data_IF_352606901553
#
_entry.id   IF_352606901553
#
_cell.length_a   1.000
_cell.length_b   1.000
_cell.length_c   1.000
_cell.angle_alpha   90.00
_cell.angle_beta   90.00
_cell.angle_gamma   90.00
#
_symmetry.space_group_name_H-M   'P 1'
#
loop_
_entity.id
_entity.type
_entity.pdbx_description
1 polymer ?
#
# COMPACT_ATOMS: atom_id res chain seq x y z
N UNK A 1 21.64 9.12 5.65
CA UNK A 1 21.15 8.13 6.12
C UNK A 1 21.94 7.12 6.82
N UNK A 2 22.19 6.43 8.29
CA UNK A 2 23.02 5.30 8.22
C UNK A 2 22.29 4.40 8.04
N UNK A 3 23.95 3.55 7.51
CA UNK A 3 23.92 1.94 7.15
C UNK A 3 23.10 1.09 8.10
N UNK A 4 22.94 1.77 9.30
CA UNK A 4 22.05 0.98 10.09
C UNK A 4 20.65 0.66 10.49
N UNK A 5 19.98 1.92 9.77
CA UNK A 5 18.70 2.02 9.16
C UNK A 5 18.19 0.76 7.84
N UNK A 6 19.00 0.64 6.90
CA UNK A 6 19.06 -0.08 6.01
C UNK A 6 18.78 -2.11 6.60
N UNK A 7 20.25 -2.12 7.19
CA UNK A 7 20.08 -3.07 7.66
C UNK A 7 19.11 -3.81 8.20
N UNK A 8 18.37 -3.00 9.24
CA UNK A 8 17.82 -3.38 9.84
C UNK A 8 16.48 -3.61 9.50
N UNK A 9 15.69 -2.90 8.50
CA UNK A 9 14.42 -2.94 7.29
C UNK A 9 14.73 -4.00 6.13
N UNK A 10 16.11 -4.35 6.12
CA UNK A 10 16.05 -5.53 5.19
C UNK A 10 15.55 -6.85 5.55
N UNK A 11 15.49 -7.24 6.19
CA UNK A 11 14.49 -8.51 5.93
C UNK A 11 12.91 -8.41 5.90
N UNK A 12 12.26 -7.28 6.69
CA UNK A 12 11.02 -6.95 6.15
C UNK A 12 10.76 -6.36 4.43
N UNK A 13 12.14 -5.79 4.47
CA UNK A 13 11.64 -5.31 2.82
C UNK A 13 11.75 -6.77 1.62
N UNK A 14 13.08 -7.59 2.32
CA UNK A 14 13.25 -9.08 1.69
C UNK A 14 12.38 -9.92 1.38
N UNK A 15 11.31 -10.00 3.03
CA UNK A 15 10.36 -10.73 3.20
C UNK A 15 9.08 -10.45 2.42
N UNK A 16 8.68 -8.98 2.23
CA UNK A 16 7.64 -8.59 1.21
C UNK A 16 8.01 -9.07 -0.38
N UNK A 17 9.37 -8.91 -0.71
CA UNK A 17 9.96 -8.88 -1.94
C UNK A 17 9.46 -10.56 -2.23
N UNK A 18 10.06 -11.35 -1.64
CA UNK A 18 9.74 -13.09 -1.44
C UNK A 18 8.54 -13.06 -1.87
N UNK A 19 7.61 -12.71 -0.79
CA UNK A 19 5.79 -12.83 -0.89
C UNK A 19 5.42 -12.25 -2.51
N UNK A 20 5.66 -11.44 -2.36
CA UNK A 20 5.01 -10.94 -3.59
C UNK A 20 5.21 -11.03 -5.49
N UNK A 21 6.68 -11.91 -5.13
CA UNK A 21 6.76 -12.72 -6.33
C UNK A 21 7.00 -14.07 -5.80
N UNK A 22 5.84 -14.85 -5.11
CA UNK A 22 5.36 -16.03 -4.96
C UNK A 22 6.31 -16.94 -4.07
N UNK A 23 7.49 -16.77 -3.54
CA UNK A 23 8.57 -17.12 -2.64
C UNK A 23 7.75 -17.14 -1.59
N UNK A 24 6.33 -17.43 -0.99
CA UNK A 24 5.40 -16.55 0.48
C UNK A 24 6.40 -17.90 1.21
N UNK A 25 6.84 -19.04 1.35
CA UNK A 25 7.11 -19.47 2.18
C UNK A 25 8.55 -19.25 2.97
N UNK A 26 9.44 -18.95 2.08
CA UNK A 26 10.76 -18.02 1.89
C UNK A 26 10.49 -17.05 2.69
N UNK A 27 9.75 -16.02 2.65
CA UNK A 27 9.05 -15.06 2.96
C UNK A 27 9.01 -14.63 4.87
N UNK A 28 8.49 -15.81 5.34
CA UNK A 28 8.01 -16.03 6.85
C UNK A 28 9.45 -16.06 7.76
N UNK A 29 10.51 -16.62 7.20
CA UNK A 29 11.70 -15.68 8.07
C UNK A 29 12.20 -15.19 8.24
N UNK A 30 12.13 -14.18 7.22
CA UNK A 30 13.10 -12.65 7.24
C UNK A 30 11.72 -12.08 7.90
N UNK A 31 10.50 -12.34 7.76
CA UNK A 31 9.52 -11.20 8.88
C UNK A 31 9.61 -11.76 9.96
N UNK A 32 9.65 -13.20 10.52
CA UNK A 32 9.75 -13.61 11.83
C UNK A 32 11.27 -12.41 12.11
N UNK A 33 12.36 -12.86 11.76
CA UNK A 33 13.82 -12.70 12.23
C UNK A 33 13.41 -11.00 12.60
N UNK A 34 12.51 -9.81 11.38
CA UNK A 34 12.41 -8.85 11.32
C UNK A 34 11.39 -8.50 13.17
N UNK A 35 10.59 -9.00 13.09
CA UNK A 35 9.64 -8.96 14.14
C UNK A 35 10.03 -9.38 15.45
N UNK A 36 10.79 -10.15 15.53
CA UNK A 36 11.15 -10.47 16.64
C UNK A 36 12.78 -9.33 17.02
N UNK A 37 13.24 -9.22 15.97
CA UNK A 37 14.19 -8.45 16.43
C UNK A 37 13.24 -6.65 17.15
N UNK A 38 12.77 -6.41 15.98
CA UNK A 38 11.50 -4.80 16.65
C UNK A 38 11.17 -5.25 18.20
N UNK A 39 10.78 -6.21 18.07
CA UNK A 39 9.98 -6.56 19.67
C UNK A 39 11.45 -6.53 20.72
N UNK A 40 12.78 -7.17 20.23
CA UNK A 40 14.11 -7.18 21.34
C UNK A 40 14.19 -5.47 21.11
N UNK A 41 14.10 -5.16 20.91
CA UNK A 41 14.46 -3.21 20.21
C UNK A 41 13.36 -2.68 21.40
N UNK A 42 12.13 -2.92 21.60
CA UNK A 42 11.04 -2.09 22.24
C UNK A 42 10.12 -1.79 21.32
N UNK A 43 10.55 -1.68 20.18
CA UNK A 43 10.08 -0.82 18.72
C UNK A 43 8.29 -1.06 18.82
N UNK A 44 8.04 -2.82 19.36
CA UNK A 44 6.68 -3.60 19.05
C UNK A 44 6.89 -4.52 20.27
N UNK A 45 5.76 -3.94 21.14
CA UNK A 45 5.05 -4.24 22.41
C UNK A 45 4.89 -5.43 22.34
N UNK A 46 4.84 -6.40 23.46
CA UNK A 46 4.37 -7.85 23.66
C UNK A 46 3.00 -7.84 23.09
N UNK A 47 2.03 -6.41 23.20
CA UNK A 47 0.70 -6.33 23.31
C UNK A 47 0.60 -6.35 21.45
N UNK A 48 0.89 -5.29 21.17
CA UNK A 48 0.93 -5.21 20.03
C UNK A 48 1.23 -6.91 18.73
N UNK A 49 2.13 -7.32 19.67
CA UNK A 49 2.67 -8.10 18.55
C UNK A 49 1.32 -9.81 18.66
N UNK A 50 1.00 -10.03 19.77
CA UNK A 50 0.08 -10.48 20.37
C UNK A 50 -1.50 -10.09 19.58
N UNK A 51 -1.72 -9.04 19.47
CA UNK A 51 -2.86 -8.27 18.44
C UNK A 51 -2.28 -8.99 16.82
N UNK A 52 -0.83 -8.54 16.66
CA UNK A 52 -0.82 -8.79 15.36
C UNK A 52 -0.62 -10.38 14.89
N UNK A 53 -0.33 -10.82 15.57
CA UNK A 53 -0.60 -12.57 15.66
C UNK A 53 -1.94 -13.12 15.74
N UNK A 54 -2.83 -12.67 16.23
CA UNK A 54 -4.26 -12.75 16.29
C UNK A 54 -5.02 -13.01 14.94
N UNK A 55 -4.21 -11.61 14.05
CA UNK A 55 -4.93 -11.42 12.96
C UNK A 55 -4.35 -12.49 11.79
N UNK A 56 -3.18 -12.59 12.09
CA UNK A 56 -2.09 -13.79 11.13
C UNK A 56 -3.00 -15.23 11.45
N UNK A 57 -3.03 -15.68 12.87
CA UNK A 57 -3.97 -16.85 12.96
C UNK A 57 -5.51 -16.82 12.24
N UNK A 58 -6.18 -15.32 12.50
CA UNK A 58 -7.52 -15.07 12.43
C UNK A 58 -7.08 -15.69 10.71
N UNK A 59 -6.38 -14.42 9.66
CA UNK A 59 -6.08 -14.99 8.20
C UNK A 59 -5.73 -16.29 7.89
N UNK A 60 -4.97 -17.01 8.56
CA UNK A 60 -4.56 -18.18 8.23
C UNK A 60 -5.72 -19.52 8.21
N UNK A 61 -6.76 -19.09 9.37
CA UNK A 61 -8.34 -20.26 9.33
C UNK A 61 -8.89 -19.70 8.30
N UNK A 62 -9.09 -18.22 8.01
CA UNK A 62 -10.42 -17.86 7.11
C UNK A 62 -10.64 -19.25 5.84
N UNK A 63 -9.65 -19.38 5.40
CA UNK A 63 -9.77 -20.38 3.93
C UNK A 63 -10.55 -21.71 4.88
N UNK A 64 -10.30 -22.26 6.00
CA UNK A 64 -11.17 -23.83 5.97
C UNK A 64 -12.42 -23.42 7.15
N UNK A 65 -12.98 -21.69 7.24
CA UNK A 65 -13.90 -22.16 8.13
C UNK A 65 -15.12 -22.22 7.09
N UNK A 66 -16.14 -22.83 7.60
CA UNK A 66 -17.64 -22.64 7.34
C UNK A 66 -17.87 -22.00 6.86
N UNK A 67 -19.01 -22.00 5.49
CA UNK A 67 -19.43 -20.76 4.79
C UNK A 67 -19.92 -19.91 5.80
N UNK A 68 -20.71 -20.19 6.52
CA UNK A 68 -21.77 -19.45 7.96
C UNK A 68 -20.68 -18.39 8.68
N UNK A 69 -19.83 -18.80 9.02
CA UNK A 69 -18.70 -18.10 9.95
C UNK A 69 -17.28 -17.09 8.79
N UNK A 70 -17.59 -17.46 7.59
CA UNK A 70 -16.35 -17.00 7.18
C UNK A 70 -16.83 -15.70 6.66
N UNK A 71 -18.04 -15.15 6.51
CA UNK A 71 -18.15 -13.80 6.22
C UNK A 71 -17.84 -12.92 7.47
N UNK A 72 -18.06 -13.55 8.63
CA UNK A 72 -18.25 -12.73 9.84
C UNK A 72 -16.48 -12.90 10.25
N UNK A 73 -15.60 -13.96 9.92
CA UNK A 73 -14.38 -13.80 9.87
C UNK A 73 -13.53 -12.92 8.85
N UNK A 74 -14.06 -12.55 7.32
CA UNK A 74 -13.55 -11.69 6.29
C UNK A 74 -13.77 -10.33 7.51
N UNK A 75 -14.89 -10.11 7.91
CA UNK A 75 -15.40 -8.75 8.19
C UNK A 75 -14.28 -8.59 9.85
N UNK A 76 -14.23 -9.41 10.48
CA UNK A 76 -13.24 -9.01 11.65
C UNK A 76 -12.11 -8.69 11.07
N UNK A 77 -11.27 -9.91 10.27
CA UNK A 77 -9.94 -9.61 9.47
C UNK A 77 -9.71 -7.92 8.50
N UNK A 78 -11.08 -7.75 8.48
CA UNK A 78 -11.12 -6.26 7.49
C UNK A 78 -11.28 -5.01 8.69
N UNK A 79 -11.87 -5.04 9.78
CA UNK A 79 -11.67 -4.25 10.89
C UNK A 79 -10.18 -4.60 11.65
N UNK A 80 -9.35 -5.23 11.91
CA UNK A 80 -7.83 -5.66 12.45
C UNK A 80 -7.33 -4.76 11.55
N UNK A 81 -7.56 -5.07 9.94
CA UNK A 81 -6.66 -4.58 8.76
C UNK A 81 -6.79 -3.50 8.63
N UNK A 82 -8.17 -2.49 8.92
CA UNK A 82 -7.94 -1.41 9.05
C UNK A 82 -7.56 -0.33 10.69
N UNK A 83 -7.69 -1.70 11.56
CA UNK A 83 -6.65 -0.84 12.79
C UNK A 83 -5.02 -0.72 12.52
N UNK A 84 -4.70 -1.43 11.52
CA UNK A 84 -3.26 -1.54 11.59
C UNK A 84 -3.16 -0.22 10.51
N UNK A 85 -3.81 -0.65 9.30
CA UNK A 85 -4.09 0.94 8.54
C UNK A 85 -3.74 2.42 8.48
N UNK A 86 -4.34 2.44 9.89
CA UNK A 86 -4.74 4.12 10.38
C UNK A 86 -3.78 3.84 11.58
N UNK A 87 -3.12 3.33 11.99
CA UNK A 87 -2.20 3.34 13.32
C UNK A 87 -2.50 2.97 14.46
N UNK A 88 -3.78 2.05 14.45
CA UNK A 88 -5.17 2.85 15.74
C UNK A 88 -4.57 1.23 16.85
N UNK A 89 -3.54 0.48 16.52
CA UNK A 89 -3.22 -0.21 17.92
C UNK A 89 -1.72 0.42 18.17
N UNK A 90 -1.68 0.30 19.91
CA UNK A 90 -1.24 1.06 20.38
C UNK A 90 0.28 0.27 20.94
N UNK A 91 1.42 0.74 20.85
CA UNK A 91 2.54 -0.32 21.12
C UNK A 91 3.60 -0.77 19.87
N UNK A 92 2.83 0.01 18.39
CA UNK A 92 4.03 -0.07 17.57
C UNK A 92 4.21 0.64 17.45
N UNK A 93 5.36 1.43 17.68
CA UNK A 93 6.43 2.66 17.62
C UNK A 93 7.15 2.76 16.52
N UNK A 94 6.11 3.09 15.33
CA UNK A 94 6.43 3.82 14.03
C UNK A 94 7.90 5.08 14.16
N UNK A 95 8.97 4.58 13.67
CA UNK A 95 9.76 5.61 13.55
C UNK A 95 9.33 6.57 12.53
N UNK A 96 10.08 7.83 13.05
CA UNK A 96 9.83 8.81 12.48
C UNK A 96 11.16 9.16 11.20
N UNK A 97 11.18 8.80 10.21
CA UNK A 97 12.60 8.97 9.46
C UNK A 97 13.12 10.25 8.76
N UNK A 98 12.07 10.87 8.20
CA UNK A 98 12.49 12.32 7.68
C UNK A 98 11.01 13.10 8.51
N UNK A 99 12.06 14.10 9.20
CA UNK A 99 10.97 15.02 9.99
C UNK A 99 10.99 16.49 8.95
N UNK A 100 9.75 16.98 8.52
CA UNK A 100 9.95 17.99 7.89
C UNK A 100 10.44 18.59 6.79
N UNK A 101 11.37 17.40 5.84
CA UNK A 101 11.64 17.51 4.69
C UNK A 101 11.25 18.11 3.48
N UNK A 102 11.94 19.24 3.10
CA UNK A 102 10.58 19.84 2.02
C UNK A 102 11.19 18.70 0.35
N UNK A 103 10.58 18.75 -0.70
CA UNK A 103 11.08 18.18 -1.74
C UNK A 103 11.39 19.32 -2.78
N UNK A 104 11.36 20.14 -2.25
CA UNK A 104 12.02 21.77 -3.28
C UNK A 104 11.61 22.99 -2.59
N UNK A 105 11.92 23.88 -3.36
CA UNK A 105 11.44 25.37 -2.43
C UNK A 105 9.90 25.73 -2.31
N UNK A 106 8.74 24.94 -3.30
CA UNK A 106 7.62 25.50 -3.39
C UNK A 106 6.75 24.05 -2.79
N UNK A 107 7.46 23.21 -2.14
CA UNK A 107 6.93 21.78 -1.50
C UNK A 107 6.67 22.35 -0.01
N UNK A 108 5.51 22.14 0.53
CA UNK A 108 4.76 21.59 1.42
C UNK A 108 6.05 20.63 2.76
N UNK A 109 6.15 20.97 3.70
CA UNK A 109 6.83 20.27 4.66
C UNK A 109 6.47 18.61 4.67
N UNK A 110 6.99 17.66 4.70
CA UNK A 110 6.58 16.37 4.70
C UNK A 110 7.58 15.65 5.39
N UNK A 111 6.69 14.64 6.15
CA UNK A 111 7.16 13.74 7.42
C UNK A 111 7.11 12.54 6.88
N UNK A 112 8.32 11.51 6.73
CA UNK A 112 8.14 9.94 6.44
C UNK A 112 8.11 9.26 7.80
N UNK A 113 7.37 8.46 7.94
CA UNK A 113 7.31 6.81 8.90
C UNK A 113 8.24 5.98 7.91
N UNK A 114 8.33 4.94 9.23
CA UNK A 114 8.54 3.52 8.79
C UNK A 114 7.67 2.55 9.32
N UNK A 115 6.77 1.68 8.58
CA UNK A 115 5.43 1.36 9.77
C UNK A 115 5.59 -0.11 10.10
N UNK A 116 6.09 -0.46 11.32
CA UNK A 116 5.88 -1.99 11.59
C UNK A 116 4.64 -2.63 11.40
N UNK A 117 3.59 -1.86 11.47
CA UNK A 117 2.26 -2.45 11.36
C UNK A 117 1.38 -2.61 10.15
N UNK A 118 1.48 -1.19 9.19
CA UNK A 118 0.96 -2.02 8.02
C UNK A 118 1.48 -2.97 7.31
N UNK A 119 2.79 -3.31 7.38
CA UNK A 119 2.79 -4.13 6.22
C UNK A 119 2.73 -6.08 6.71
N UNK A 120 2.06 -5.85 7.96
CA UNK A 120 1.35 -7.01 8.27
C UNK A 120 -0.04 -7.38 7.85
N UNK A 121 -0.24 -6.20 6.87
CA UNK A 121 -1.83 -6.73 5.87
C UNK A 121 -1.53 -7.37 4.77
N UNK A 122 -0.39 -6.89 4.29
CA UNK A 122 -0.23 -8.12 3.07
C UNK A 122 0.25 -9.43 3.23
N UNK A 123 0.56 -9.70 4.18
CA UNK A 123 1.13 -10.90 5.04
C UNK A 123 -0.02 -11.75 5.43
N UNK A 124 -1.04 -10.96 6.31
CA UNK A 124 -2.28 -11.76 6.52
C UNK A 124 -3.09 -11.60 5.20
N UNK A 125 -3.54 -10.91 4.37
CA UNK A 125 -4.20 -11.10 2.98
C UNK A 125 -3.65 -12.57 2.44
N UNK A 126 -2.35 -12.61 2.40
CA UNK A 126 -1.45 -13.91 1.76
C UNK A 126 -2.12 -15.27 2.27
N UNK A 127 -2.25 -14.94 3.44
CA UNK A 127 -2.99 -16.28 4.28
C UNK A 127 -4.30 -16.54 3.94
N UNK A 128 -5.22 -15.08 4.22
CA UNK A 128 -6.85 -15.57 3.72
C UNK A 128 -7.36 -15.32 2.33
N UNK A 129 -6.60 -15.31 1.45
CA UNK A 129 -7.15 -14.84 -0.15
C UNK A 129 -5.80 -15.35 -0.85
N UNK A 130 -5.82 -16.70 -1.77
CA UNK A 130 -5.27 -17.36 -2.18
C UNK A 130 -4.94 -16.81 -3.64
N UNK A 131 -5.91 -16.19 -4.20
CA UNK A 131 -5.94 -15.59 -5.47
C UNK A 131 -5.42 -13.99 -4.98
N UNK A 132 -4.58 -13.84 -3.87
CA UNK A 132 -4.59 -12.04 -3.65
C UNK A 132 -3.57 -11.49 -5.12
N UNK A 133 -2.96 -12.25 -5.29
CA UNK A 133 -1.38 -11.92 -6.33
C UNK A 133 -1.95 -12.10 -7.63
N UNK A 134 -3.34 -12.37 -8.29
CA UNK A 134 -3.99 -12.67 -9.17
C UNK A 134 -3.95 -13.79 -10.00
N UNK A 135 -4.37 -13.94 -11.26
CA UNK A 135 -4.28 -15.22 -11.74
C UNK A 135 -3.40 -15.62 -12.88
N UNK A 136 -2.22 -14.57 -13.01
CA UNK A 136 -1.60 -14.83 -13.89
C UNK A 136 -1.96 -14.77 -15.34
N UNK A 137 -3.02 -14.54 -15.63
CA UNK A 137 -3.77 -14.79 -16.98
C UNK A 137 -3.16 -13.85 -18.09
N UNK A 138 -3.62 -14.12 -19.26
CA UNK A 138 -2.84 -13.05 -20.45
C UNK A 138 -3.30 -11.63 -20.02
N UNK A 139 -2.17 -10.88 -20.82
CA UNK A 139 -1.99 -9.21 -20.51
C UNK A 139 -2.49 -8.59 -21.55
N UNK A 140 -2.98 -7.73 -21.27
CA UNK A 140 -3.32 -6.58 -22.33
C UNK A 140 -2.87 -5.38 -22.23
N UNK A 141 -1.87 -5.64 -23.08
CA UNK A 141 -0.41 -4.52 -23.42
C UNK A 141 -0.84 -3.69 -23.96
N UNK A 142 -1.76 -3.59 -24.18
CA UNK A 142 -2.01 -1.82 -25.43
C UNK A 142 -2.94 -1.37 -24.18
N UNK A 143 -3.86 -1.93 -23.59
CA UNK A 143 -4.68 -0.97 -22.27
C UNK A 143 -3.19 -0.79 -21.69
N UNK A 144 -2.32 -1.34 -20.63
CA UNK A 144 -1.98 -0.90 -20.02
C UNK A 144 -0.59 -0.17 -20.69
N UNK A 145 -0.32 0.12 -21.99
CA UNK A 145 0.85 1.17 -22.11
C UNK A 145 -0.07 2.80 -22.39
N UNK A 146 -1.53 2.67 -22.46
CA UNK A 146 -2.41 4.02 -22.42
C UNK A 146 -2.46 4.54 -21.10
N UNK A 147 -2.37 3.41 -20.50
CA UNK A 147 -2.75 3.65 -18.75
C UNK A 147 -1.70 5.11 -17.59
N UNK A 148 -0.76 5.27 -18.77
CA UNK A 148 0.06 6.23 -17.90
C UNK A 148 -0.44 7.85 -18.27
N UNK A 149 -1.30 7.75 -19.78
CA UNK A 149 -1.69 8.81 -20.02
C UNK A 149 -3.18 9.51 -19.26
N UNK A 150 -3.95 9.09 -18.97
CA UNK A 150 -4.77 9.00 -17.58
C UNK A 150 -4.43 9.65 -16.38
N UNK A 151 -3.24 8.60 -16.18
CA UNK A 151 -2.49 8.81 -14.57
C UNK A 151 -1.55 10.38 -14.77
N UNK A 152 -0.74 10.97 -15.59
CA UNK A 152 -0.53 11.87 -16.22
C UNK A 152 -1.58 13.30 -15.91
N UNK A 153 -2.53 12.22 -16.88
CA UNK A 153 -3.44 14.15 -16.78
C UNK A 153 -4.21 13.75 -15.39
N UNK A 154 -4.34 13.24 -14.47
CA UNK A 154 -4.48 13.95 -12.99
C UNK A 154 -3.78 14.41 -12.55
N UNK A 155 -2.30 14.29 -12.66
CA UNK A 155 -1.34 15.21 -12.08
C UNK A 155 -1.20 16.52 -12.96
N UNK A 156 -1.54 16.76 -14.06
CA UNK A 156 -1.63 17.92 -14.28
C UNK A 156 -3.14 18.87 -14.37
N UNK A 157 -4.21 17.99 -13.89
CA UNK A 157 -5.39 18.36 -13.42
C UNK A 157 -4.97 18.99 -11.61
N UNK A 158 -4.61 18.38 -10.94
CA UNK A 158 -3.87 19.34 -9.65
C UNK A 158 -3.02 19.98 -10.15
N UNK A 159 -2.15 20.04 -10.66
CA UNK A 159 -1.64 21.79 -10.86
C UNK A 159 -2.83 22.77 -11.61
N UNK A 160 -3.48 22.19 -12.29
CA UNK A 160 -4.59 23.12 -13.28
C UNK A 160 -5.46 23.67 -11.64
N UNK A 161 -5.93 22.95 -10.88
CA UNK A 161 -6.32 23.36 -9.77
C UNK A 161 -5.75 24.03 -8.64
N UNK A 162 -4.51 23.66 -8.90
CA UNK A 162 -3.60 24.91 -8.16
C UNK A 162 -3.35 24.25 -6.41
N UNK A 163 -3.21 22.94 -6.66
CA UNK A 163 -2.83 21.84 -5.27
C UNK A 163 -1.58 21.36 -6.00
N UNK A 164 -0.95 21.07 -7.10
CA UNK A 164 0.65 21.45 -7.04
C UNK A 164 1.17 22.47 -8.58
N UNK A 165 2.31 22.65 -8.31
CA UNK A 165 3.43 23.41 -8.82
C UNK A 165 4.15 22.45 -9.50
N UNK A 166 4.81 22.63 -11.20
CA UNK A 166 6.01 22.38 -11.67
C UNK A 166 6.97 22.21 -10.38
N UNK A 167 7.95 21.57 -10.43
CA UNK A 167 8.94 21.18 -9.65
C UNK A 167 9.70 20.39 -9.80
N UNK A 168 10.84 20.22 -11.35
CA UNK A 168 11.19 19.18 -11.62
C UNK A 168 12.78 18.88 -10.90
N UNK A 169 12.64 18.03 -9.88
CA UNK A 169 14.42 17.56 -8.94
C UNK A 169 13.72 16.66 -8.64
N UNK A 170 14.67 15.64 -7.64
CA UNK A 170 14.76 15.06 -6.49
C UNK A 170 15.21 15.18 -5.68
N UNK A 171 14.66 15.40 -4.86
CA UNK A 171 15.72 15.44 -3.08
C UNK A 171 16.19 14.68 -2.63
N UNK A 172 17.26 14.67 -2.17
CA UNK A 172 18.71 13.88 -1.74
C UNK A 172 18.08 12.94 -1.04
N UNK A 173 16.35 12.94 0.02
CA UNK A 173 16.15 11.71 0.45
C UNK A 173 15.19 10.74 -0.48
N UNK A 174 15.22 10.98 -1.98
CA UNK A 174 14.23 10.15 -2.86
C UNK A 174 14.26 8.94 -2.54
N UNK A 175 15.68 8.12 -2.33
CA UNK A 175 15.72 6.59 -2.30
C UNK A 175 15.40 6.27 -1.24
N UNK A 176 15.19 6.74 -0.28
CA UNK A 176 14.58 6.58 0.90
C UNK A 176 12.68 6.42 1.27
N UNK A 177 12.47 7.54 0.53
CA UNK A 177 10.73 7.70 -0.24
C UNK A 177 11.13 6.72 -1.08
N UNK A 178 11.19 6.53 -2.13
CA UNK A 178 11.20 5.05 -3.12
C UNK A 178 11.16 3.69 -2.64
N UNK A 179 11.57 3.39 -1.67
CA UNK A 179 11.88 1.78 -0.95
C UNK A 179 10.83 2.52 0.07
N UNK A 180 9.96 2.66 0.77
CA UNK A 180 9.54 3.31 1.34
C UNK A 180 8.18 2.75 1.05
N UNK A 181 8.13 4.09 -0.18
CA UNK A 181 6.64 4.40 -0.60
C UNK A 181 6.15 2.31 -1.69
N UNK A 182 7.32 2.37 -2.06
CA UNK A 182 7.21 0.70 -3.04
C UNK A 182 6.82 -0.20 -2.17
N UNK A 183 7.32 -0.64 -1.07
CA UNK A 183 7.17 -1.83 -0.34
C UNK A 183 6.46 -1.43 0.63
N UNK A 184 6.56 -0.75 1.72
CA UNK A 184 5.84 -0.16 2.77
C UNK A 184 4.30 0.47 2.58
N UNK A 185 3.87 1.41 1.50
CA UNK A 185 2.52 2.04 1.56
C UNK A 185 2.01 0.88 0.13
N UNK A 186 2.89 1.31 -1.31
CA UNK A 186 1.94 0.59 -2.70
C UNK A 186 1.91 -0.98 -2.72
N UNK A 187 2.61 -1.84 -2.00
CA UNK A 187 2.45 -3.44 -1.87
C UNK A 187 1.08 -3.90 -1.13
N UNK A 188 1.32 -3.18 0.23
CA UNK A 188 0.18 -3.31 0.98
C UNK A 188 -1.09 -2.44 0.59
N UNK A 189 -1.25 -1.28 0.02
CA UNK A 189 -2.37 -0.56 -0.32
C UNK A 189 -2.80 -1.16 -1.23
N UNK A 190 -2.07 -1.97 -2.63
CA UNK A 190 -3.13 -2.23 -3.65
C UNK A 190 -2.61 -4.13 -3.15
N UNK A 191 -2.22 -4.74 -2.21
CA UNK A 191 -2.27 -5.77 -1.51
C UNK A 191 -4.37 -6.00 -1.36
N UNK A 192 -4.67 -4.84 -0.27
CA UNK A 192 -5.59 -4.80 0.19
C UNK A 192 -6.82 -4.20 -0.67
N UNK A 193 -6.72 -3.05 -1.26
CA UNK A 193 -7.63 -2.48 -2.57
C UNK A 193 -7.77 -3.68 -3.94
N UNK A 194 -6.56 -4.10 -4.26
CA UNK A 194 -6.77 -4.80 -5.69
C UNK A 194 -7.04 -6.28 -5.35
N UNK A 195 -6.04 -6.91 -4.85
CA UNK A 195 -5.90 -7.99 -4.46
C UNK A 195 -6.90 -8.69 -3.62
N UNK A 196 -7.33 -7.83 -2.46
CA UNK A 196 -8.65 -8.34 -1.61
C UNK A 196 -9.78 -7.80 -2.31
N UNK A 197 -10.11 -6.42 -1.84
CA UNK A 197 -11.52 -5.54 -1.82
C UNK A 197 -11.87 -5.27 -3.51
N UNK A 198 -11.29 -5.30 -4.33
CA UNK A 198 -11.67 -5.41 -5.66
C UNK A 198 -12.16 -7.02 -6.32
N UNK A 199 -10.82 -7.80 -6.14
CA UNK A 199 -11.95 -8.96 -6.61
C UNK A 199 -12.78 -9.49 -5.74
N UNK A 200 -12.97 -9.17 -4.40
CA UNK A 200 -14.13 -9.65 -3.97
C UNK A 200 -15.54 -9.29 -4.68
N UNK A 201 -15.44 -7.93 -4.66
CA UNK A 201 -16.47 -6.94 -5.38
C UNK A 201 -16.90 -7.18 -6.47
N UNK A 202 -15.72 -7.57 -7.09
CA UNK A 202 -15.84 -7.93 -8.73
C UNK A 202 -16.66 -9.44 -9.23
N UNK A 203 -16.07 -10.35 -7.99
CA UNK A 203 -17.06 -11.86 -7.83
C UNK A 203 -18.58 -11.03 -7.50
N UNK A 204 -18.84 -10.32 -6.45
CA UNK A 204 -20.13 -10.32 -5.88
C UNK A 204 -21.03 -9.47 -6.70
N UNK A 205 -20.67 -8.03 -7.85
CA UNK A 205 -20.92 -7.47 -8.61
C UNK A 205 -20.89 -7.29 -9.82
N UNK A 206 -19.93 -8.25 -10.38
CA UNK A 206 -19.27 -7.51 -11.84
C UNK A 206 -17.82 -6.91 -11.73
N UNK A 207 -17.81 -6.51 -12.67
CA UNK A 207 -16.12 -5.53 -12.89
C UNK A 207 -16.78 -3.71 -12.93
N UNK A 208 -17.96 -3.79 -14.12
CA UNK A 208 -18.44 -2.13 -13.75
C UNK A 208 -18.77 -1.69 -12.58
N UNK A 209 -19.28 -2.34 -11.74
CA UNK A 209 -20.11 -2.17 -10.28
C UNK A 209 -18.43 -2.08 -9.34
N UNK A 210 -17.87 -3.94 -9.70
CA UNK A 210 -16.84 -3.53 -8.09
C UNK A 210 -15.84 -3.24 -8.29
N UNK A 211 -15.27 -2.62 -9.28
CA UNK A 211 -14.10 -2.03 -9.81
C UNK A 211 -14.24 -0.20 -8.93
N UNK A 212 -15.29 0.46 -9.56
CA UNK A 212 -15.47 1.66 -8.79
C UNK A 212 -15.43 1.82 -7.75
N UNK A 213 -16.36 0.28 -7.04
CA UNK A 213 -16.84 0.53 -5.69
C UNK A 213 -14.98 0.43 -4.41
N UNK A 214 -14.32 -0.70 -5.15
CA UNK A 214 -12.93 -0.47 -4.52
C UNK A 214 -12.13 1.18 -4.94
N UNK A 215 -12.01 1.32 -5.87
CA UNK A 215 -11.50 3.23 -5.78
C UNK A 215 -12.26 4.00 -5.25
N UNK A 216 -13.92 4.00 -5.02
CA UNK A 216 -14.56 4.65 -4.10
C UNK A 216 -13.86 4.52 -2.28
N UNK A 217 -13.33 3.05 -2.07
CA UNK A 217 -13.17 3.06 -1.04
C UNK A 217 -11.67 2.90 -0.74
N UNK A 218 -10.69 3.51 -1.62
CA UNK A 218 -9.56 3.85 -1.59
C UNK A 218 -9.35 5.47 -1.70
N UNK A 219 -10.06 6.03 -2.47
CA UNK A 219 -10.55 7.50 -2.40
C UNK A 219 -10.52 7.80 -0.82
N UNK A 220 -11.59 6.71 -0.21
CA UNK A 220 -12.35 7.28 1.04
C UNK A 220 -11.21 7.12 2.07
N UNK A 221 -9.92 6.11 2.03
CA UNK A 221 -9.03 6.01 3.37
C UNK A 221 -7.86 7.51 2.92
N UNK A 222 -8.09 8.11 2.25
CA UNK A 222 -7.42 9.60 1.88
C UNK A 222 -8.29 10.76 2.18
N UNK A 223 -9.59 10.40 2.96
CA UNK A 223 -9.89 11.41 3.54
C UNK A 223 -9.48 12.25 4.04
N UNK A 224 -8.25 11.87 4.98
CA UNK A 224 -7.62 12.81 5.85
C UNK A 224 -6.91 13.80 5.60
N UNK A 225 -6.35 13.74 3.60
CA UNK A 225 -6.30 14.53 3.29
C UNK A 225 -6.87 15.98 2.54
N UNK A 226 -8.19 15.16 3.06
CA UNK A 226 -9.36 16.93 2.59
C UNK A 226 -10.06 15.67 1.27
N UNK A 227 -10.87 16.38 0.96
CA UNK A 227 -12.04 16.39 -0.20
C UNK A 227 -11.66 16.19 -1.17
N UNK A 228 -10.58 16.76 -1.87
CA UNK A 228 -9.86 16.88 -2.86
C UNK A 228 -8.75 15.43 -3.75
N UNK A 229 -8.09 15.40 -2.72
CA UNK A 229 -7.17 14.37 -2.17
C UNK A 229 -7.87 12.96 -2.41
N UNK A 230 -8.98 13.17 -1.53
CA UNK A 230 -9.73 12.08 -1.86
C UNK A 230 -10.86 11.44 -3.12
N UNK A 231 -10.84 12.38 -4.18
CA UNK A 231 -11.43 12.53 -5.21
C UNK A 231 -10.09 12.29 -6.14
N UNK A 232 -8.71 12.09 -6.07
CA UNK A 232 -7.66 12.06 -6.73
C UNK A 232 -7.56 10.85 -6.60
N UNK A 233 -7.21 10.23 -5.32
CA UNK A 233 -6.84 9.15 -5.09
C UNK A 233 -8.01 8.11 -5.67
N UNK A 234 -9.49 8.45 -5.06
CA UNK A 234 -10.48 7.31 -6.06
C UNK A 234 -10.07 7.58 -7.72
N UNK A 235 -9.90 8.43 -8.68
CA UNK A 235 -9.61 8.44 -9.63
C UNK A 235 -8.55 7.61 -10.00
N UNK A 236 -6.95 8.31 -9.17
CA UNK A 236 -5.98 7.00 -9.24
C UNK A 236 -6.08 5.55 -9.08
N UNK A 237 -6.93 5.76 -8.05
CA UNK A 237 -7.26 3.89 -8.11
C UNK A 237 -8.57 3.15 -8.87
N UNK A 238 -9.25 4.29 -9.58
CA UNK A 238 -9.74 3.26 -11.30
C UNK A 238 -8.51 2.91 -12.15
N UNK A 239 -7.26 3.55 -11.96
CA UNK A 239 -6.21 3.32 -12.87
C UNK A 239 -5.23 2.13 -12.23
N UNK A 240 -5.16 2.02 -11.29
CA UNK A 240 -4.41 0.98 -10.62
C UNK A 240 -5.51 -0.34 -10.86
N UNK A 241 -6.44 -0.08 -10.52
CA UNK A 241 -7.65 -1.32 -10.92
C UNK A 241 -8.02 -1.95 -12.14
N UNK A 242 -7.44 -0.75 -13.13
CA UNK A 242 -7.48 -1.46 -14.54
C UNK A 242 -6.65 -2.05 -14.56
N UNK A 243 -5.25 -1.08 -14.11
CA UNK A 243 -3.78 -2.10 -14.39
C UNK A 243 -4.18 -3.91 -13.83
N UNK A 244 -4.99 -3.88 -12.60
CA UNK A 244 -4.80 -4.95 -11.73
C UNK A 244 -6.01 -5.92 -12.84
N UNK A 245 -6.51 -5.25 -13.52
CA UNK A 245 -7.67 -6.05 -14.01
C UNK A 245 -7.03 -6.50 -15.61
N UNK A 246 -6.77 -5.77 -16.33
CA UNK A 246 -5.77 -5.89 -17.67
C UNK A 246 -4.39 -6.83 -17.66
N UNK A 247 -3.78 -6.88 -16.23
CA UNK A 247 -2.59 -7.73 -16.27
C UNK A 247 -2.88 -9.23 -15.56
N UNK A 248 -3.98 -9.12 -14.63
CA UNK A 248 -4.19 -10.00 -13.54
C UNK A 248 -2.95 -10.33 -12.99
N UNK A 249 -1.99 -9.49 -12.50
CA UNK A 249 -0.90 -9.54 -11.59
C UNK A 249 -0.91 -8.19 -10.48
N UNK A 250 -0.85 -8.95 -9.50
CA UNK A 250 -0.59 -7.35 -8.34
C UNK A 250 0.25 -6.72 -8.50
N UNK A 251 1.93 -7.21 -8.65
CA UNK A 251 2.54 -6.71 -8.80
C UNK A 251 3.27 -5.29 -10.39
N UNK A 252 1.89 -5.80 -10.88
CA UNK A 252 1.93 -4.55 -11.53
C UNK A 252 0.66 -3.16 -11.70
N UNK A 253 0.08 -3.86 -10.64
CA UNK A 253 -0.84 -2.73 -10.10
C UNK A 253 0.06 -1.72 -8.86
N UNK A 254 1.23 -2.10 -8.20
CA UNK A 254 1.73 -1.94 -7.44
C UNK A 254 2.94 -1.04 -8.45
N UNK A 255 3.20 -1.75 -9.27
CA UNK A 255 4.17 -0.65 -10.09
C UNK A 255 3.36 0.30 -10.87
N UNK A 256 2.18 0.78 -10.85
CA UNK A 256 1.90 1.94 -11.49
C UNK A 256 1.29 2.77 -10.44
N UNK A 257 0.85 2.39 -9.60
CA UNK A 257 0.63 3.24 -8.06
C UNK A 257 2.21 3.62 -8.39
N UNK A 258 3.22 3.09 -7.80
CA UNK A 258 4.30 3.60 -7.64
C UNK A 258 4.87 4.65 -8.62
N UNK A 259 4.75 4.70 -9.80
CA UNK A 259 4.89 5.04 -11.00
C UNK A 259 4.14 6.47 -10.57
N UNK A 260 3.22 6.68 -10.41
CA UNK A 260 2.49 7.78 -10.19
C UNK A 260 3.41 8.84 -8.85
N UNK A 261 3.00 7.24 -7.94
CA UNK A 261 3.79 8.43 -6.54
C UNK A 261 5.40 8.83 -6.69
N UNK A 262 6.46 8.18 -7.44
CA UNK A 262 7.28 8.78 -8.07
C UNK A 262 7.53 10.20 -9.22
N UNK A 263 6.62 9.94 -10.13
CA UNK A 263 6.60 10.82 -11.00
C UNK A 263 5.77 12.22 -10.23
N UNK A 264 5.47 11.80 -9.60
CA UNK A 264 4.82 13.26 -7.94
C UNK A 264 5.84 14.11 -7.93
N UNK A 265 6.69 13.24 -6.86
CA UNK A 265 7.78 13.77 -6.05
C UNK A 265 8.49 14.28 -7.46
N UNK A 266 8.81 13.48 -8.34
CA UNK A 266 10.22 14.41 -9.64
C UNK A 266 9.45 15.59 -10.51
N UNK A 267 8.43 15.74 -10.25
CA UNK A 267 8.23 16.37 -11.60
C UNK A 267 7.13 17.41 -11.31
N UNK A 268 6.55 17.75 -9.67
CA UNK A 268 5.90 18.64 -9.29
C UNK A 268 6.17 18.42 -7.35
N UNK A 269 5.22 20.08 -6.52
CA UNK A 269 5.29 20.12 -5.05
C UNK A 269 4.98 18.84 -4.94
N UNK A 270 5.58 18.16 -3.87
CA UNK A 270 5.63 17.07 -3.04
C UNK A 270 5.36 17.51 -1.66
N UNK A 271 4.43 17.10 -0.73
CA UNK A 271 2.74 16.17 -1.14
C UNK A 271 1.88 17.26 -1.68
N UNK A 272 2.13 18.53 -1.89
CA UNK A 272 1.38 19.87 -2.11
C UNK A 272 2.01 21.04 -2.43
N UNK A 273 1.56 22.13 -3.17
CA UNK A 273 2.12 23.27 -3.23
C UNK A 273 1.95 23.75 -1.86
N UNK A 274 3.13 25.04 -1.70
CA UNK A 274 3.04 25.87 -0.78
C UNK A 274 1.94 26.93 -0.82
N UNK A 275 1.33 27.62 -0.46
CA UNK A 275 0.56 28.92 -0.72
C UNK A 275 1.02 30.06 0.30
#
# INVERSE_FOLDING_TARGET
MTIALFTSWAPLWLAILLALFGRQREAWLPLALFLGWATIKGAITPQALSFAFSGLVLAWRLPTLSPRWRMGGHLLLLLWMVALLHHKVPGFHNPLVLERVLAGGQSVPFNLYFNYDKPLIFFALLLAWPGLRGSGGPINRRALLLLPLPMLGLLLLAWQLGALRPEVGLPDWWLLFAINNLLLTCVVEEALFRGYLQQGLVRRFSLPIGLPLAALLFGADHLAGGPLMMIFAALAGLCYGLAFHWSQRLWVAVLFHFALNITHLALFTYPLARH
#
